data_IF_884057855767
#
_entry.id   IF_884057855767
#
_cell.length_a   1.000
_cell.length_b   1.000
_cell.length_c   1.000
_cell.angle_alpha   90.00
_cell.angle_beta   90.00
_cell.angle_gamma   90.00
#
_symmetry.space_group_name_H-M   'P 1'
#
loop_
_entity.id
_entity.type
_entity.pdbx_description
1 polymer ?
#
# COMPACT_ATOMS: atom_id res chain seq x y z
N UNK A 1 -18.38 -0.74 10.41
CA UNK A 1 -18.91 -0.82 8.98
C UNK A 1 -18.97 -1.59 8.01
N UNK A 2 -17.59 -2.12 7.50
CA UNK A 2 -17.08 -2.82 6.60
C UNK A 2 -17.87 -4.50 6.54
N UNK A 3 -17.45 -5.02 7.93
CA UNK A 3 -18.13 -6.29 8.32
C UNK A 3 -19.36 -6.63 8.21
N UNK A 4 -20.20 -5.69 8.36
CA UNK A 4 -21.87 -5.42 8.33
C UNK A 4 -22.60 -5.71 7.22
N UNK A 5 -22.04 -4.94 5.86
CA UNK A 5 -22.47 -4.88 4.86
C UNK A 5 -22.28 -6.31 3.58
N UNK A 6 -21.29 -7.17 4.34
CA UNK A 6 -20.33 -8.63 3.93
C UNK A 6 -21.08 -9.37 3.81
N UNK A 7 -22.40 -9.30 4.93
CA UNK A 7 -23.27 -10.49 4.97
C UNK A 7 -24.33 -10.81 3.93
N UNK A 8 -24.39 -9.55 3.26
CA UNK A 8 -24.99 -9.94 1.86
C UNK A 8 -24.29 -10.02 0.34
N UNK A 9 -22.77 -9.99 0.36
CA UNK A 9 -22.37 -9.91 -0.53
C UNK A 9 -21.20 -10.39 -1.03
N UNK A 10 -20.64 -12.03 -0.54
CA UNK A 10 -19.74 -13.07 -0.84
C UNK A 10 -18.33 -12.41 -0.90
N UNK A 11 -18.23 -10.93 -0.55
CA UNK A 11 -16.99 -11.03 -0.76
C UNK A 11 -16.27 -10.94 0.14
N UNK A 12 -14.31 -11.54 0.34
CA UNK A 12 -13.66 -11.32 1.87
C UNK A 12 -12.89 -10.71 2.02
N UNK A 13 -12.45 -10.42 3.46
CA UNK A 13 -11.88 -9.10 3.89
C UNK A 13 -10.48 -9.90 4.85
N UNK A 14 -9.60 -9.38 4.31
CA UNK A 14 -8.37 -9.58 4.87
C UNK A 14 -7.87 -8.39 5.58
N UNK A 15 -7.15 -9.07 6.87
CA UNK A 15 -6.31 -7.82 7.77
C UNK A 15 -5.11 -8.21 7.05
N UNK A 16 -4.27 -7.07 6.79
CA UNK A 16 -2.68 -7.00 6.22
C UNK A 16 -2.32 -5.98 7.13
N UNK A 17 -1.16 -6.09 7.65
CA UNK A 17 0.17 -5.57 8.32
C UNK A 17 -0.21 -4.12 8.14
N UNK A 18 -0.21 -3.03 8.60
CA UNK A 18 0.08 -1.39 8.22
C UNK A 18 1.40 -0.87 7.53
N UNK A 19 2.43 -1.90 8.47
CA UNK A 19 3.40 -1.43 8.17
C UNK A 19 4.20 -0.87 7.00
N UNK A 20 4.66 -0.09 6.96
CA UNK A 20 5.31 1.41 6.08
C UNK A 20 3.93 1.16 4.47
N UNK A 21 3.34 0.88 4.61
CA UNK A 21 2.14 0.49 3.44
C UNK A 21 2.02 1.72 2.40
N UNK A 22 2.28 2.77 3.68
CA UNK A 22 1.89 5.03 2.55
C UNK A 22 3.45 5.16 2.74
N UNK A 23 4.61 4.56 3.05
CA UNK A 23 5.63 5.52 3.13
C UNK A 23 6.81 4.80 2.45
N UNK A 24 6.23 3.35 1.69
CA UNK A 24 6.79 2.66 0.60
C UNK A 24 6.91 3.17 -0.97
N UNK A 25 7.53 3.25 -1.57
CA UNK A 25 7.15 3.49 -3.01
C UNK A 25 7.00 1.81 -3.36
N UNK A 26 5.42 2.09 -4.25
CA UNK A 26 4.98 0.44 -4.68
C UNK A 26 5.66 -0.42 -5.22
N UNK A 27 6.75 0.61 -6.23
CA UNK A 27 7.00 0.21 -7.18
C UNK A 27 8.41 -0.16 -7.41
N UNK A 28 9.35 0.64 -5.90
CA UNK A 28 11.04 0.55 -5.98
C UNK A 28 11.44 0.13 -5.00
N UNK A 29 10.08 0.18 -3.66
CA UNK A 29 9.90 -0.36 -2.60
C UNK A 29 11.30 0.23 -1.81
N UNK A 30 11.92 1.87 -2.04
CA UNK A 30 12.65 2.85 -1.52
C UNK A 30 11.52 3.04 -0.50
N UNK A 31 11.93 3.64 0.81
CA UNK A 31 11.63 5.34 1.97
C UNK A 31 11.04 5.73 0.74
N UNK A 32 9.84 6.60 0.84
CA UNK A 32 9.55 7.40 0.35
C UNK A 32 9.68 8.93 0.98
N UNK A 33 9.67 9.60 0.41
CA UNK A 33 10.94 10.96 1.17
C UNK A 33 9.27 12.22 1.25
N UNK A 34 9.35 12.77 1.89
CA UNK A 34 8.03 13.79 2.57
C UNK A 34 8.89 14.68 1.38
N UNK A 35 7.64 15.76 0.78
CA UNK A 35 8.13 16.87 -0.17
C UNK A 35 7.60 17.80 0.05
N UNK A 36 7.04 18.30 1.43
CA UNK A 36 6.09 18.60 1.85
C UNK A 36 4.70 18.65 1.74
N UNK A 37 4.17 17.76 0.87
CA UNK A 37 2.93 17.27 0.39
C UNK A 37 1.97 16.38 1.79
N UNK A 38 0.81 16.80 1.44
CA UNK A 38 0.29 16.21 2.66
C UNK A 38 -0.39 14.63 1.72
N UNK A 39 -0.39 14.41 0.16
CA UNK A 39 -0.85 13.47 -0.39
C UNK A 39 0.60 13.06 -1.22
N UNK A 40 1.47 13.85 -1.37
CA UNK A 40 2.19 13.72 -2.64
C UNK A 40 3.66 13.68 -1.62
N UNK A 41 3.95 12.23 -2.26
CA UNK A 41 5.52 11.82 -1.37
C UNK A 41 6.49 11.77 -2.60
N UNK A 42 7.87 11.80 -2.70
CA UNK A 42 8.88 11.61 -3.26
C UNK A 42 9.40 10.41 -3.39
N UNK A 43 9.72 9.60 -4.47
CA UNK A 43 10.42 8.39 -4.42
C UNK A 43 11.80 8.72 -4.80
N UNK A 44 12.96 8.14 -4.13
CA UNK A 44 14.28 8.43 -4.61
C UNK A 44 14.87 8.39 -5.89
N UNK A 45 13.81 7.31 -6.45
CA UNK A 45 14.01 7.07 -8.25
C UNK A 45 13.61 8.34 -9.06
N UNK A 46 12.80 9.47 -8.60
CA UNK A 46 12.76 10.16 -9.05
C UNK A 46 11.22 10.46 -9.67
N UNK A 47 10.66 10.08 -9.01
CA UNK A 47 8.43 10.54 -9.24
C UNK A 47 8.39 10.66 -8.16
N UNK A 48 6.94 11.21 -8.14
CA UNK A 48 5.57 11.28 -7.27
C UNK A 48 5.27 10.26 -7.12
N UNK A 49 4.62 10.07 -5.90
CA UNK A 49 4.01 8.98 -5.59
C UNK A 49 2.71 9.30 -4.70
N UNK A 50 1.53 9.37 -4.91
CA UNK A 50 -0.02 9.32 -4.06
C UNK A 50 0.42 8.65 -2.99
N UNK A 51 0.17 9.05 -1.64
CA UNK A 51 0.30 8.21 -0.33
C UNK A 51 -1.03 7.47 -0.02
N UNK A 52 -2.03 7.71 -0.53
CA UNK A 52 -2.93 6.63 -1.00
C UNK A 52 -3.05 5.52 -1.43
N UNK A 53 -2.45 5.87 -2.62
CA UNK A 53 -2.19 4.87 -3.84
C UNK A 53 -0.95 3.99 -3.14
N UNK A 54 -0.50 4.54 -2.59
CA UNK A 54 1.22 3.34 -2.52
C UNK A 54 0.27 2.84 -0.62
N UNK A 55 -0.26 3.10 -0.68
CA UNK A 55 -0.73 2.55 0.87
C UNK A 55 -2.00 1.16 -0.14
N UNK A 56 -2.63 1.25 -0.73
CA UNK A 56 -3.67 0.54 -1.25
C UNK A 56 -2.98 -0.82 -1.98
N UNK A 57 -1.63 -0.09 -2.80
CA UNK A 57 -0.77 -1.13 -3.71
C UNK A 57 -0.03 -1.91 -2.54
N UNK A 58 0.61 -1.29 -1.81
CA UNK A 58 1.18 -1.94 -0.49
C UNK A 58 0.46 -3.34 -0.06
N UNK A 59 -1.10 -2.96 -0.02
CA UNK A 59 -1.61 -4.22 1.22
C UNK A 59 -2.05 -4.95 0.07
N UNK A 60 -2.06 -4.68 -1.48
CA UNK A 60 -2.62 -5.91 -2.08
C UNK A 60 -1.63 -6.86 -2.62
N UNK A 61 0.00 -6.01 -2.48
CA UNK A 61 1.43 -6.97 -2.90
C UNK A 61 1.35 -8.06 -1.75
N UNK A 62 1.12 -7.54 0.07
CA UNK A 62 0.82 -8.61 0.48
C UNK A 62 -0.23 -9.80 1.13
N UNK A 63 -1.42 -8.95 0.01
CA UNK A 63 -1.71 -10.35 -0.49
C UNK A 63 -1.93 -11.38 -1.25
N UNK A 64 -0.89 -10.97 -2.18
CA UNK A 64 -0.77 -11.72 -3.53
C UNK A 64 0.16 -12.87 -2.83
N UNK A 65 0.48 -13.98 -3.15
CA UNK A 65 2.26 -14.77 -3.36
C UNK A 65 3.73 -14.43 -3.93
N UNK A 66 3.24 -13.63 -4.82
CA UNK A 66 4.18 -12.63 -5.96
C UNK A 66 4.56 -11.57 -5.10
N UNK A 67 3.60 -11.10 -3.84
CA UNK A 67 4.25 -10.25 -2.81
C UNK A 67 5.29 -10.91 -2.25
N UNK A 68 5.68 -12.22 -1.65
CA UNK A 68 6.58 -12.66 -1.15
C UNK A 68 8.01 -12.46 -1.44
N UNK A 69 8.06 -12.99 -2.44
CA UNK A 69 9.39 -12.62 -3.40
C UNK A 69 9.84 -11.33 -3.16
N UNK A 70 8.93 -10.28 -2.83
CA UNK A 70 9.89 -9.15 -2.19
C UNK A 70 10.06 -8.79 -0.85
N UNK A 71 9.92 -9.47 -0.31
CA UNK A 71 10.11 -9.87 1.06
C UNK A 71 11.50 -10.15 1.39
N UNK A 72 12.29 -10.94 0.39
CA UNK A 72 13.69 -11.90 0.69
C UNK A 72 14.75 -10.72 0.29
#
# INVERSE_FOLDING_TARGET
MLRTRRRRGGSVVVYVSPYRNSKACPIHFAPLRDNGGWHTLWCPRGHAVDRDAAAVLNMLWKTTPTGWVKGV
#
